data_IF_112860729742
#
_entry.id   IF_112860729742
#
_cell.length_a   1.000
_cell.length_b   1.000
_cell.length_c   1.000
_cell.angle_alpha   90.00
_cell.angle_beta   90.00
_cell.angle_gamma   90.00
#
_symmetry.space_group_name_H-M   'P 1'
#
loop_
_entity.id
_entity.type
_entity.pdbx_description
1 polymer ?
#
# COMPACT_ATOMS: atom_id res chain seq x y z
N UNK A 1 4.17 12.10 -14.00
CA UNK A 1 4.11 12.80 -13.39
C UNK A 1 5.73 12.60 -12.39
N UNK A 2 6.68 13.50 -12.27
CA UNK A 2 8.04 13.45 -12.22
C UNK A 2 8.49 13.20 -10.49
N UNK A 3 8.64 12.03 -10.71
CA UNK A 3 9.54 11.99 -9.28
C UNK A 3 10.67 12.80 -9.52
N UNK A 4 10.88 13.32 -7.89
CA UNK A 4 12.46 13.88 -7.83
C UNK A 4 13.26 12.99 -8.28
N UNK A 5 14.33 12.75 -8.85
CA UNK A 5 15.67 12.20 -9.60
C UNK A 5 16.28 12.37 -8.30
N UNK A 6 16.79 11.00 -8.20
CA UNK A 6 17.74 10.69 -6.53
C UNK A 6 17.06 10.86 -4.94
N UNK A 7 15.81 10.06 -4.60
CA UNK A 7 15.53 9.96 -3.55
C UNK A 7 15.21 8.16 -3.74
N UNK A 8 15.79 7.22 -3.46
CA UNK A 8 16.04 6.01 -3.32
C UNK A 8 14.71 5.56 -2.43
N UNK A 9 14.58 6.32 -1.29
CA UNK A 9 13.78 5.52 -0.65
C UNK A 9 12.08 6.15 -1.06
N UNK A 10 11.84 6.85 -1.99
CA UNK A 10 10.26 6.74 -3.08
C UNK A 10 10.26 5.91 -3.79
N UNK A 11 11.90 5.32 -4.50
CA UNK A 11 11.30 4.51 -5.81
C UNK A 11 11.49 3.08 -4.90
N UNK A 12 12.20 2.81 -3.72
CA UNK A 12 11.79 1.43 -2.84
C UNK A 12 10.19 1.46 -2.15
N UNK A 13 9.22 2.19 -2.01
CA UNK A 13 8.00 2.35 -1.55
C UNK A 13 7.20 1.79 -2.96
N UNK A 14 7.54 2.43 -4.36
CA UNK A 14 6.91 1.58 -5.32
C UNK A 14 6.82 0.40 -5.64
N UNK A 15 8.60 0.36 -5.71
CA UNK A 15 8.84 -1.12 -5.75
C UNK A 15 8.52 -2.51 -4.75
N UNK A 16 8.58 -2.29 -3.61
CA UNK A 16 7.66 -3.09 -2.59
C UNK A 16 6.33 -3.40 -2.79
N UNK A 17 5.29 -2.21 -3.34
CA UNK A 17 3.99 -2.41 -3.65
C UNK A 17 3.74 -3.27 -5.01
N UNK A 18 4.83 -2.74 -5.76
CA UNK A 18 4.30 -4.26 -7.30
C UNK A 18 5.06 -5.16 -7.15
N UNK A 19 6.06 -5.43 -6.03
CA UNK A 19 6.36 -6.76 -4.96
C UNK A 19 5.35 -7.75 -4.92
N UNK A 20 4.76 -6.74 -3.81
CA UNK A 20 3.20 -7.12 -3.28
C UNK A 20 2.30 -7.74 -3.70
N UNK A 21 2.21 -6.71 -5.19
CA UNK A 21 1.32 -6.97 -5.87
C UNK A 21 1.10 -8.47 -6.59
N UNK A 22 2.61 -8.67 -6.95
CA UNK A 22 2.56 -9.93 -8.18
C UNK A 22 2.77 -10.89 -7.31
N UNK A 23 3.36 -11.09 -5.47
CA UNK A 23 2.91 -12.22 -4.81
C UNK A 23 1.32 -12.40 -4.68
N UNK A 24 0.67 -11.23 -4.55
CA UNK A 24 -0.67 -11.22 -3.51
C UNK A 24 -1.85 -11.11 -4.67
N UNK A 25 -1.42 -10.81 -6.23
CA UNK A 25 -2.71 -11.28 -6.97
C UNK A 25 -3.32 -12.44 -7.16
N UNK A 26 -2.59 -13.44 -7.31
CA UNK A 26 -3.06 -14.26 -7.55
C UNK A 26 -4.03 -14.99 -6.12
N UNK A 27 -4.12 -15.07 -4.97
CA UNK A 27 -5.09 -14.55 -3.87
C UNK A 27 -6.61 -13.59 -4.37
N UNK A 28 -6.20 -12.71 -5.40
CA UNK A 28 -7.21 -12.11 -5.45
C UNK A 28 -7.98 -12.05 -7.07
N UNK A 29 -8.31 -13.25 -7.58
CA UNK A 29 -8.41 -14.18 -8.86
C UNK A 29 -7.84 -13.34 -9.68
N UNK A 30 -6.30 -12.63 -9.96
CA UNK A 30 -6.04 -11.84 -10.92
C UNK A 30 -6.49 -10.54 -11.19
N UNK A 31 -7.23 -10.27 -10.07
CA UNK A 31 -8.13 -8.69 -10.34
C UNK A 31 -7.43 -7.76 -9.72
N UNK A 32 -7.06 -6.51 -10.70
CA UNK A 32 -6.28 -5.69 -9.72
C UNK A 32 -7.00 -4.49 -8.70
N UNK A 33 -8.57 -4.64 -8.84
CA UNK A 33 -9.24 -3.63 -8.22
C UNK A 33 -9.68 -4.36 -7.04
N UNK A 34 -9.68 -5.80 -7.07
CA UNK A 34 -9.72 -6.65 -5.41
C UNK A 34 -8.10 -6.74 -4.73
N UNK A 35 -7.34 -6.72 -5.61
CA UNK A 35 -5.78 -6.03 -4.73
C UNK A 35 -6.11 -5.04 -4.40
N UNK A 36 -6.44 -4.05 -4.89
CA UNK A 36 -6.45 -2.56 -4.48
C UNK A 36 -7.53 -2.57 -3.28
N UNK A 37 -8.38 -2.68 -3.57
CA UNK A 37 -9.48 -3.11 -2.11
C UNK A 37 -8.70 -3.56 -0.97
N UNK A 38 -8.54 -4.87 -1.20
CA UNK A 38 -7.60 -5.65 0.18
C UNK A 38 -6.42 -4.97 0.92
N UNK A 39 -5.14 -4.43 -0.23
CA UNK A 39 -4.50 -4.01 0.04
C UNK A 39 -4.73 -2.57 0.94
N UNK A 40 -5.86 -1.59 0.70
CA UNK A 40 -5.92 -0.66 1.17
C UNK A 40 -6.84 -0.63 2.55
N UNK A 41 -7.97 -1.49 2.40
CA UNK A 41 -8.92 -1.48 3.65
C UNK A 41 -8.56 -2.68 4.69
N UNK A 42 -8.07 -4.34 4.15
CA UNK A 42 -8.33 -5.30 4.86
C UNK A 42 -6.66 -5.38 4.82
N UNK A 43 -5.79 -5.09 4.26
CA UNK A 43 -4.44 -5.93 4.82
C UNK A 43 -3.46 -5.37 6.16
N UNK A 44 -2.94 -5.77 6.47
CA UNK A 44 -2.26 -4.94 7.99
C UNK A 44 -1.30 -4.89 7.77
N UNK A 45 -0.38 -3.46 7.46
CA UNK A 45 1.01 -3.63 7.04
C UNK A 45 1.48 -3.22 8.55
N UNK A 46 2.97 -4.03 8.33
CA UNK A 46 3.77 -3.92 9.81
C UNK A 46 4.31 -2.22 10.09
N UNK A 47 4.57 -1.78 8.70
CA UNK A 47 5.16 -0.06 8.75
C UNK A 47 3.57 0.57 9.31
N UNK A 48 2.90 0.21 9.50
CA UNK A 48 1.62 1.04 9.99
C UNK A 48 0.76 0.28 11.17
N UNK A 49 1.69 -0.37 12.22
CA UNK A 49 2.00 -0.94 13.63
C UNK A 49 0.60 -2.11 13.25
N UNK A 50 0.22 -2.93 11.88
CA UNK A 50 -0.93 -3.41 11.88
C UNK A 50 -2.23 -3.17 11.48
N UNK A 51 -2.25 -1.59 11.14
CA UNK A 51 -3.29 -0.79 10.46
C UNK A 51 -3.07 -1.00 9.17
N UNK A 52 -4.39 -1.21 8.18
CA UNK A 52 -4.18 -0.72 6.90
C UNK A 52 -4.00 0.91 6.35
N UNK A 53 -3.96 0.63 5.40
CA UNK A 53 -3.61 2.47 4.74
C UNK A 53 -4.50 2.99 4.92
N UNK A 54 -6.60 2.79 4.86
CA UNK A 54 -7.46 3.71 5.06
C UNK A 54 -7.55 3.65 6.75
N UNK A 55 -7.36 2.75 7.41
CA UNK A 55 -7.28 3.01 8.70
C UNK A 55 -6.60 4.44 9.17
N UNK A 56 -5.17 4.53 9.03
CA UNK A 56 -3.99 5.66 8.70
C UNK A 56 -4.75 6.62 8.09
N UNK A 57 -5.46 6.69 6.81
CA UNK A 57 -5.73 7.72 6.21
C UNK A 57 -7.43 8.48 7.08
N UNK A 58 -8.04 8.03 7.40
CA UNK A 58 -9.37 8.07 7.70
C UNK A 58 -9.03 8.35 9.29
N UNK A 59 -8.49 7.80 9.89
CA UNK A 59 -8.05 8.69 11.15
C UNK A 59 -7.97 9.36 11.90
N UNK A 60 -9.21 10.62 11.34
CA UNK A 60 -8.76 12.08 11.75
C UNK A 60 -8.52 12.19 13.36
N UNK A 61 -8.43 11.53 14.53
CA UNK A 61 -7.75 12.06 15.51
C UNK A 61 -5.92 11.78 15.52
N UNK A 62 -5.13 12.00 14.45
CA UNK A 62 -4.02 12.07 13.78
C UNK A 62 -3.82 13.41 12.84
N UNK A 63 -5.05 14.12 13.12
CA UNK A 63 -5.28 15.50 12.14
C UNK A 63 -5.24 16.99 12.76
N UNK A 64 -5.46 16.54 14.81
CA UNK A 64 -5.33 17.56 15.76
C UNK A 64 -4.46 17.14 17.02
#
# INVERSE_FOLDING_TARGET
>A
MRTKIHSPTTNGKVERLFKTMDEELSFCNNDIEQFRMRYNHFRPHSSLKGKSPADIYHDFASLF
#
